data_IF_641456731664
#
_entry.id   IF_641456731664
#
_cell.length_a   1.000
_cell.length_b   1.000
_cell.length_c   1.000
_cell.angle_alpha   90.00
_cell.angle_beta   90.00
_cell.angle_gamma   90.00
#
_symmetry.space_group_name_H-M   'P 1'
#
loop_
_entity.id
_entity.type
_entity.pdbx_description
1 polymer ?
#
# COMPACT_ATOMS: atom_id res chain seq x y z
N UNK A 1 -4.85 6.29 6.18
CA UNK A 1 -3.84 5.56 4.76
C UNK A 1 -4.67 4.70 4.24
N UNK A 2 -4.37 4.57 2.81
CA UNK A 2 -5.02 3.23 1.96
C UNK A 2 -3.73 2.43 2.03
N UNK A 3 -4.15 1.47 1.16
CA UNK A 3 -3.35 -0.05 1.55
C UNK A 3 -3.71 -0.48 -0.30
N UNK A 4 -2.30 -0.53 -1.06
CA UNK A 4 -2.29 -1.14 -2.22
C UNK A 4 -2.09 -2.26 -2.03
N UNK A 5 -2.42 -3.40 -2.60
CA UNK A 5 -2.12 -4.38 -2.31
C UNK A 5 -1.90 -5.05 -4.16
N UNK A 6 -1.22 -5.34 -4.51
CA UNK A 6 -0.28 -5.49 -6.03
C UNK A 6 0.36 -7.07 -6.20
N UNK A 7 0.11 -7.12 -7.40
CA UNK A 7 0.90 -8.76 -7.74
C UNK A 7 1.74 -8.12 -8.76
N UNK A 8 3.20 -8.72 -8.88
CA UNK A 8 3.63 -8.78 -10.29
C UNK A 8 3.90 -9.59 -11.47
N UNK A 9 4.18 -9.57 -12.23
CA UNK A 9 4.66 -10.28 -13.39
C UNK A 9 5.92 -10.93 -13.52
N UNK A 10 6.80 -10.22 -13.00
CA UNK A 10 8.24 -10.38 -12.69
C UNK A 10 8.64 -9.58 -11.56
N UNK A 11 10.20 -10.31 -11.29
CA UNK A 11 10.65 -10.30 -9.63
C UNK A 11 10.83 -8.64 -9.91
N UNK A 12 9.93 -7.93 -8.70
CA UNK A 12 10.69 -6.57 -8.52
C UNK A 12 11.26 -6.48 -7.04
N UNK A 13 12.44 -5.24 -6.99
CA UNK A 13 12.85 -5.02 -5.99
C UNK A 13 12.06 -4.07 -4.94
N UNK A 14 12.35 -5.49 -3.35
CA UNK A 14 11.75 -3.93 -2.50
C UNK A 14 11.41 -2.71 -2.53
N UNK A 15 13.31 -2.58 -2.84
CA UNK A 15 13.69 -1.26 -1.73
C UNK A 15 13.13 0.03 -3.48
N UNK A 16 12.74 -0.59 -4.52
CA UNK A 16 12.40 0.26 -6.06
C UNK A 16 10.58 0.60 -5.59
N UNK A 17 10.07 -0.26 -4.51
CA UNK A 17 8.62 -0.37 -4.58
C UNK A 17 8.41 0.61 -3.01
N UNK A 18 9.74 0.79 -2.06
CA UNK A 18 9.44 1.57 -1.31
C UNK A 18 9.83 3.40 -1.77
N UNK A 19 10.20 3.29 -3.02
CA UNK A 19 9.82 4.91 -3.39
C UNK A 19 8.51 5.05 -3.89
N UNK A 20 7.52 4.60 -3.98
CA UNK A 20 6.64 4.67 -4.14
C UNK A 20 5.68 4.86 -2.62
N UNK A 21 5.48 4.13 -1.90
CA UNK A 21 5.31 4.08 -0.65
C UNK A 21 5.75 3.29 0.81
N UNK A 22 5.02 3.03 1.76
CA UNK A 22 5.49 2.33 2.85
C UNK A 22 5.24 1.32 2.74
N UNK A 23 6.24 -0.07 2.33
CA UNK A 23 5.86 -1.07 1.94
C UNK A 23 6.06 -2.13 3.45
N UNK A 24 4.57 -2.73 3.51
CA UNK A 24 4.71 -3.02 4.98
C UNK A 24 4.73 -4.57 4.61
N UNK A 25 4.55 -4.99 3.52
CA UNK A 25 4.96 -6.26 3.31
C UNK A 25 4.96 -6.82 1.81
N UNK A 26 6.28 -7.76 1.70
CA UNK A 26 6.53 -8.18 0.25
C UNK A 26 7.02 -9.73 0.48
N UNK A 27 6.24 -10.39 -0.85
CA UNK A 27 6.42 -11.41 -0.85
C UNK A 27 5.46 -11.96 -2.43
N UNK A 28 7.11 -12.43 -3.56
CA UNK A 28 6.99 -12.20 -4.29
C UNK A 28 5.95 -13.20 -4.67
N UNK A 29 4.58 -13.44 -5.73
CA UNK A 29 5.16 -12.04 -6.84
C UNK A 29 4.07 -11.06 -5.67
N UNK A 30 2.94 -11.10 -4.37
CA UNK A 30 2.80 -9.85 -3.60
C UNK A 30 3.32 -8.87 -3.13
N UNK A 31 2.84 -7.85 -2.67
CA UNK A 31 2.89 -6.63 -1.94
C UNK A 31 2.27 -5.85 -1.62
N UNK A 32 2.20 -5.64 -0.39
CA UNK A 32 1.45 -4.62 0.51
C UNK A 32 2.17 -3.54 0.51
N UNK A 33 1.67 -2.16 0.31
CA UNK A 33 1.85 -0.68 -0.18
C UNK A 33 1.35 0.20 0.26
N UNK A 34 1.18 0.80 1.80
CA UNK A 34 0.60 1.69 2.23
C UNK A 34 0.97 3.38 1.72
N UNK A 35 -0.11 3.93 1.25
CA UNK A 35 0.28 5.25 0.80
C UNK A 35 -0.96 6.58 1.27
N UNK A 36 -0.59 7.90 1.79
CA UNK A 36 -1.29 8.70 1.27
C UNK A 36 -2.83 8.53 0.85
N UNK A 37 -3.88 9.10 1.82
CA UNK A 37 -5.22 8.33 0.81
C UNK A 37 -5.81 9.68 -0.04
N UNK A 38 -4.90 10.61 0.03
CA UNK A 38 -4.80 11.56 -1.24
C UNK A 38 -4.54 11.32 -2.35
N UNK A 39 -3.25 10.39 -2.20
CA UNK A 39 -2.36 10.31 -3.25
C UNK A 39 -2.37 8.92 -4.25
N UNK A 40 -3.50 7.85 -3.61
CA UNK A 40 -3.68 6.73 -3.72
C UNK A 40 -3.40 6.22 -5.31
N UNK A 41 -4.63 6.93 -5.64
CA UNK A 41 -4.68 7.10 -7.07
C UNK A 41 -3.20 7.25 -8.13
N UNK A 42 -2.46 8.29 -7.47
CA UNK A 42 -1.18 8.56 -8.44
C UNK A 42 -0.39 7.56 -8.20
N UNK A 43 -0.05 7.05 -7.08
CA UNK A 43 0.68 6.19 -6.42
C UNK A 43 0.49 4.57 -7.59
N UNK A 44 -1.11 4.72 -7.28
CA UNK A 44 -1.17 3.36 -8.22
C UNK A 44 -1.16 3.32 -9.92
N UNK A 45 -1.10 4.89 -10.13
CA UNK A 45 -0.82 4.93 -12.20
C UNK A 45 0.29 4.55 -11.92
N UNK A 46 1.61 5.43 -10.96
CA UNK A 46 2.65 5.02 -10.83
C UNK A 46 3.35 3.82 -10.86
N UNK A 47 2.44 3.07 -9.96
CA UNK A 47 2.91 1.59 -10.26
C UNK A 47 2.70 0.58 -11.72
N UNK A 48 1.16 1.08 -12.42
CA UNK A 48 1.46 0.65 -13.14
C UNK A 48 1.92 0.84 -14.35
N UNK A 49 2.50 2.24 -14.20
CA UNK A 49 4.16 3.03 -15.56
C UNK A 49 4.67 1.92 -15.00
N UNK A 50 5.62 1.98 -13.73
CA UNK A 50 7.15 2.53 -13.89
C UNK A 50 7.06 0.29 -13.55
N UNK A 51 6.18 -0.53 -13.13
CA UNK A 51 6.38 -2.12 -12.63
C UNK A 51 5.61 -2.78 -13.75
N UNK A 52 6.00 -4.08 -13.92
CA UNK A 52 4.75 -5.27 -14.01
C UNK A 52 4.18 -5.86 -13.51
N UNK A 53 2.93 -4.53 -12.93
CA UNK A 53 1.84 -5.31 -12.69
C UNK A 53 1.20 -6.19 -13.32
N UNK A 54 0.69 -7.24 -12.46
CA UNK A 54 -0.34 -8.25 -13.10
C UNK A 54 -1.65 -7.81 -12.50
N UNK A 55 -1.72 -7.18 -11.34
CA UNK A 55 -3.04 -7.04 -10.10
C UNK A 55 -2.89 -5.86 -9.78
N UNK A 56 -3.61 -4.99 -9.36
CA UNK A 56 -3.21 -4.04 -8.78
C UNK A 56 -5.22 -3.59 -7.66
N UNK A 57 -4.94 -3.56 -6.44
CA UNK A 57 -6.32 -3.51 -5.65
C UNK A 57 -6.06 -2.35 -4.79
N UNK A 58 -6.85 -1.06 -4.87
CA UNK A 58 -6.63 -0.37 -3.41
C UNK A 58 -8.04 -0.34 -2.47
N UNK A 59 -7.35 -0.64 -1.38
CA UNK A 59 -8.24 -1.05 -0.37
C UNK A 59 -8.10 -0.16 0.93
N UNK A 60 -9.20 -0.03 1.59
CA UNK A 60 -9.39 0.94 2.86
C UNK A 60 -8.25 -0.44 3.82
N UNK A 61 -7.79 0.44 4.89
CA UNK A 61 -7.52 -0.28 6.06
C UNK A 61 -8.65 -0.90 6.98
N UNK A 62 -8.36 -2.16 7.38
CA UNK A 62 -9.29 -3.04 7.48
C UNK A 62 -9.80 -2.51 9.05
N UNK A 63 -11.39 -2.33 8.86
CA UNK A 63 -12.21 -1.58 9.93
C UNK A 63 -11.77 -1.73 11.37
N UNK A 64 -11.53 -3.00 11.71
CA UNK A 64 -10.37 -3.54 13.11
C UNK A 64 -9.42 -1.88 13.25
N UNK A 65 -8.43 -2.10 12.51
CA UNK A 65 -7.40 -1.03 12.67
C UNK A 65 -8.47 0.47 12.95
N UNK A 66 -9.60 0.89 12.39
CA UNK A 66 -10.01 1.73 12.68
C UNK A 66 -10.84 2.13 13.86
N UNK A 67 -11.21 1.13 14.52
CA UNK A 67 -11.86 0.73 15.61
C UNK A 67 -10.61 0.85 16.48
N UNK A 68 -9.55 0.10 16.51
CA UNK A 68 -8.41 0.21 17.66
C UNK A 68 -7.65 1.60 16.96
N UNK A 69 -8.04 2.50 16.41
CA UNK A 69 -7.11 3.98 16.74
C UNK A 69 -8.01 5.06 17.51
N UNK A 70 -9.80 4.64 17.06
CA UNK A 70 -10.76 5.59 17.48
C UNK A 70 -10.91 4.94 19.19
N UNK A 71 -10.88 3.69 19.59
CA UNK A 71 -11.19 3.50 20.50
C UNK A 71 -10.12 2.80 21.57
N UNK A 72 -8.55 3.10 21.18
CA UNK A 72 -7.54 3.33 22.07
C UNK A 72 -7.22 4.65 22.21
N UNK A 73 -7.54 5.80 21.60
CA UNK A 73 -7.37 7.04 22.29
C UNK A 73 -6.05 7.52 22.06
N UNK A 74 -5.21 7.50 20.95
CA UNK A 74 -3.80 8.81 20.94
C UNK A 74 -4.34 9.79 20.92
N UNK A 75 -4.68 9.77 22.81
CA UNK A 75 -4.50 10.87 23.26
C UNK A 75 -3.98 12.66 22.90
N UNK A 76 -4.85 13.24 22.20
CA UNK A 76 -4.23 14.91 22.32
C UNK A 76 -3.35 15.26 23.73
N UNK A 77 -2.65 15.00 23.65
CA UNK A 77 -1.00 14.94 24.90
C UNK A 77 0.09 14.45 24.74
#
# INVERSE_FOLDING_TARGET
HKVLSVVFQRKVGREKLEAVGSVTEYSYPKAIIKVPRKESSRRAAQLLEDFPVADLNIEEPPIENIIREVFTGKDVA
#
